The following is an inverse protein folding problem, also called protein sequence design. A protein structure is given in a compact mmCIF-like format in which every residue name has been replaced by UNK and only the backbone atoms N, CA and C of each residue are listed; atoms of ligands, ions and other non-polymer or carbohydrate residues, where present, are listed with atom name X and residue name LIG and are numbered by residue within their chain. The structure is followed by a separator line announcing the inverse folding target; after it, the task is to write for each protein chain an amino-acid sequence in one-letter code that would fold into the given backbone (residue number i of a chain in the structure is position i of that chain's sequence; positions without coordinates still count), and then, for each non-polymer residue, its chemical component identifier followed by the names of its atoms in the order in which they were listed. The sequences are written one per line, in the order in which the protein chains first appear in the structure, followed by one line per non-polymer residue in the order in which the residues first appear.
data_IF_655814777086
#
_entry.id   IF_655814777086
#
_cell.length_a   1.000
_cell.length_b   1.000
_cell.length_c   1.000
_cell.angle_alpha   90.00
_cell.angle_beta   90.00
_cell.angle_gamma   90.00
#
_symmetry.space_group_name_H-M   'P 1'
#
loop_
_entity.id
_entity.type
_entity.pdbx_description
1 polymer ?
#
# COMPACT_ATOMS: atom_id res chain seq x y z
N UNK A 1 -17.27 4.19 8.88
CA UNK A 1 -16.97 5.81 8.39
C UNK A 1 -15.47 5.49 7.83
N UNK A 2 -15.55 6.34 6.48
CA UNK A 2 -14.41 6.25 6.13
C UNK A 2 -13.84 7.66 5.95
N UNK A 3 -12.32 8.18 6.39
CA UNK A 3 -11.85 8.79 6.10
C UNK A 3 -10.38 8.80 5.83
N UNK A 4 -10.11 10.08 4.73
CA UNK A 4 -9.08 10.54 3.77
C UNK A 4 -8.01 11.12 4.38
N UNK A 5 -6.87 10.66 5.07
CA UNK A 5 -5.98 11.38 5.39
C UNK A 5 -4.73 10.80 4.24
N UNK A 6 -4.76 11.18 2.86
CA UNK A 6 -4.05 11.15 2.23
C UNK A 6 -3.89 12.99 1.72
N UNK A 7 -3.56 13.31 2.73
CA UNK A 7 -3.60 14.84 2.93
C UNK A 7 -3.26 15.81 1.93
N UNK A 8 -2.70 15.23 0.75
CA UNK A 8 -2.41 15.92 -0.28
C UNK A 8 -2.71 15.85 -1.91
N UNK A 9 -3.42 14.37 -1.50
CA UNK A 9 -3.75 13.86 -3.06
C UNK A 9 -4.77 12.89 -3.05
N UNK A 10 -5.43 13.27 -1.71
CA UNK A 10 -6.78 12.41 -1.42
C UNK A 10 -8.21 12.52 -2.16
N UNK A 11 -8.31 11.82 -2.99
CA UNK A 11 -9.40 11.86 -3.89
C UNK A 11 -10.95 10.57 -3.60
N UNK A 12 -10.89 9.99 -2.40
CA UNK A 12 -11.37 8.72 -1.85
C UNK A 12 -13.37 9.23 -2.10
N UNK A 13 -13.25 10.97 -2.22
CA UNK A 13 -14.69 11.36 -1.98
C UNK A 13 -15.04 11.39 -4.03
N UNK A 14 -14.18 11.56 -4.74
CA UNK A 14 -14.11 11.00 -6.32
C UNK A 14 -14.76 9.18 -6.29
N UNK A 15 -14.02 8.57 -5.64
CA UNK A 15 -14.25 7.30 -6.22
C UNK A 15 -15.49 7.03 -5.45
N UNK A 16 -15.98 7.54 -4.30
CA UNK A 16 -17.48 7.39 -3.65
C UNK A 16 -18.67 8.23 -4.61
N UNK A 17 -18.18 8.64 -5.58
CA UNK A 17 -19.24 9.61 -6.02
C UNK A 17 -20.38 10.88 -5.14
N UNK A 18 -18.77 11.24 -4.19
CA UNK A 18 -19.76 12.38 -3.10
C UNK A 18 -19.15 14.02 -3.78
N UNK A 19 -19.59 14.62 -4.01
CA UNK A 19 -19.80 16.18 -4.70
C UNK A 19 -19.68 17.27 -3.71
N UNK A 20 -19.91 16.85 -2.88
CA UNK A 20 -19.53 17.52 -1.92
C UNK A 20 -19.07 17.19 -0.29
N UNK A 21 -18.35 16.51 -0.18
CA UNK A 21 -17.86 15.55 1.30
C UNK A 21 -17.71 16.79 2.46
N UNK A 22 -17.85 16.51 3.78
CA UNK A 22 -17.03 17.01 4.56
C UNK A 22 -15.78 16.84 4.83
N UNK A 23 -14.99 17.91 4.99
CA UNK A 23 -13.25 17.96 4.77
C UNK A 23 -12.58 17.67 5.99
N UNK A 24 -11.74 17.29 6.00
CA UNK A 24 -11.17 17.23 7.80
C UNK A 24 -10.78 18.02 8.51
N UNK A 25 -9.96 19.27 7.91
CA UNK A 25 -10.42 20.50 8.40
C UNK A 25 -11.71 21.35 8.80
N UNK A 26 -12.55 20.95 8.03
CA UNK A 26 -13.53 21.55 8.34
C UNK A 26 -14.43 20.77 9.71
N UNK A 27 -13.73 19.62 9.84
CA UNK A 27 -14.84 18.62 11.19
C UNK A 27 -13.47 19.27 12.06
N UNK A 28 -12.24 19.72 12.02
CA UNK A 28 -11.34 20.02 13.21
C UNK A 28 -12.18 21.18 13.31
N UNK A 29 -12.11 22.34 12.64
CA UNK A 29 -12.78 23.72 12.98
C UNK A 29 -14.13 23.85 13.67
N UNK A 30 -14.69 22.87 13.40
CA UNK A 30 -15.96 21.87 14.12
C UNK A 30 -16.81 21.18 14.27
N UNK A 31 -16.11 20.03 15.52
CA UNK A 31 -16.39 18.47 15.58
C UNK A 31 -17.88 18.20 15.95
N UNK A 32 -18.43 19.27 15.65
CA UNK A 32 -19.94 19.11 15.91
C UNK A 32 -20.84 18.69 14.26
N UNK A 33 -20.33 19.22 13.69
CA UNK A 33 -20.36 18.71 12.02
C UNK A 33 -20.70 16.74 12.40
N UNK A 34 -19.95 15.84 12.89
CA UNK A 34 -19.48 14.81 12.80
C UNK A 34 -20.94 13.96 12.59
N UNK A 35 -21.92 14.43 13.25
CA UNK A 35 -23.03 13.88 13.14
C UNK A 35 -24.16 14.12 11.71
N UNK A 36 -23.66 15.04 11.46
CA UNK A 36 -24.22 15.55 9.72
C UNK A 36 -23.92 14.49 8.78
N UNK A 37 -22.74 13.88 9.09
CA UNK A 37 -22.64 12.74 8.46
C UNK A 37 -23.66 11.90 8.11
N UNK A 38 -23.97 11.83 6.89
CA UNK A 38 -25.01 10.34 6.37
C UNK A 38 -24.77 9.06 6.49
N UNK A 39 -24.99 7.99 7.16
CA UNK A 39 -24.71 6.78 6.84
C UNK A 39 -26.21 5.98 5.84
N UNK A 40 -25.48 5.86 4.63
CA UNK A 40 -27.29 5.56 4.01
C UNK A 40 -26.79 3.75 3.82
N UNK A 41 -27.45 3.17 3.27
CA UNK A 41 -27.18 1.33 3.13
C UNK A 41 -26.28 1.29 1.94
N UNK A 42 -26.04 2.06 0.94
CA UNK A 42 -24.77 1.51 -0.12
C UNK A 42 -24.07 2.93 0.01
N UNK A 43 -23.19 3.66 0.92
CA UNK A 43 -22.42 3.94 1.10
C UNK A 43 -22.22 4.72 2.73
N UNK A 44 -20.47 4.27 3.18
CA UNK A 44 -20.62 4.77 4.38
C UNK A 44 -20.42 6.02 4.85
N UNK A 45 -20.30 6.69 5.80
CA UNK A 45 -20.17 8.11 6.02
C UNK A 45 -18.89 8.63 5.65
N UNK A 46 -18.88 9.54 5.11
CA UNK A 46 -17.30 10.07 4.56
C UNK A 46 -16.56 11.08 5.46
N UNK A 47 -15.59 11.40 5.09
CA UNK A 47 -14.65 12.43 5.87
C UNK A 47 -13.54 12.83 4.79
N UNK A 48 -13.59 13.68 3.76
CA UNK A 48 -12.34 13.70 2.63
C UNK A 48 -11.20 14.77 3.36
N UNK A 49 -9.95 14.26 2.56
CA UNK A 49 -9.11 14.84 2.77
C UNK A 49 -9.20 16.70 2.35
N UNK A 50 -8.68 17.75 3.14
CA UNK A 50 -8.11 18.91 2.56
C UNK A 50 -8.46 19.71 0.94
N UNK A 51 -9.06 20.05 0.81
CA UNK A 51 -9.38 20.95 -0.08
C UNK A 51 -8.21 21.32 -0.48
N UNK A 52 -7.08 22.11 -0.12
CA UNK A 52 -5.63 22.97 -0.28
C UNK A 52 -4.42 22.18 0.54
N UNK A 53 -3.41 22.12 -0.38
CA UNK A 53 -2.38 21.11 -0.12
C UNK A 53 -2.06 21.97 1.03
N UNK A 54 -1.82 23.22 1.49
CA UNK A 54 -1.42 23.88 2.56
C UNK A 54 -1.49 23.66 3.85
N UNK A 55 -2.86 23.20 4.24
CA UNK A 55 -4.05 22.50 5.29
C UNK A 55 -3.21 21.76 5.45
N UNK A 56 -2.69 20.71 4.89
CA UNK A 56 -2.12 19.45 4.93
C UNK A 56 -1.50 19.43 6.10
N UNK A 57 -0.40 19.99 6.80
CA UNK A 57 0.55 20.18 7.91
C UNK A 57 -0.44 20.57 9.25
N UNK A 58 -1.29 21.26 9.24
CA UNK A 58 -2.02 21.82 10.21
C UNK A 58 -3.25 20.79 10.41
N UNK A 59 -3.73 20.06 9.64
CA UNK A 59 -4.52 18.98 9.58
C UNK A 59 -3.46 17.78 10.34
N UNK A 60 -2.97 17.53 10.12
CA UNK A 60 -1.27 16.50 10.40
C UNK A 60 -0.82 16.64 12.13
N UNK A 61 -1.09 17.47 12.80
CA UNK A 61 -0.96 18.21 13.89
C UNK A 61 -2.02 17.58 14.45
N UNK A 62 -3.55 17.57 13.92
CA UNK A 62 -4.66 17.63 14.67
C UNK A 62 -5.59 16.27 14.75
N UNK A 63 -4.68 15.73 13.85
CA UNK A 63 -5.28 14.37 14.03
C UNK A 63 -5.71 12.92 14.87
N UNK A 64 -4.76 13.56 16.18
CA UNK A 64 -5.18 12.63 16.75
C UNK A 64 -6.31 12.93 17.45
N UNK A 65 -6.58 14.08 18.16
CA UNK A 65 -8.34 14.58 18.39
C UNK A 65 -8.82 14.50 17.30
N UNK A 66 -9.18 14.70 16.27
CA UNK A 66 -9.98 13.42 15.18
C UNK A 66 -10.37 12.37 15.53
N UNK A 67 -9.33 11.36 15.36
CA UNK A 67 -9.71 10.01 15.44
C UNK A 67 -10.48 9.54 17.29
N UNK A 68 -9.92 10.33 17.74
CA UNK A 68 -10.57 10.80 19.33
C UNK A 68 -12.02 10.76 19.49
N UNK A 69 -12.73 12.00 18.53
CA UNK A 69 -14.30 12.31 18.39
C UNK A 69 -14.60 10.97 17.26
N UNK A 70 -13.80 10.66 16.35
CA UNK A 70 -14.70 9.52 15.55
C UNK A 70 -14.90 8.10 16.13
N UNK A 71 -13.73 7.60 16.81
CA UNK A 71 -14.28 6.95 17.71
C UNK A 71 -15.08 6.84 19.15
N UNK A 72 -15.72 7.87 19.49
CA UNK A 72 -17.11 7.38 20.21
C UNK A 72 -18.18 7.72 19.19
N UNK A 73 -18.20 7.89 18.00
CA UNK A 73 -19.57 8.23 17.21
C UNK A 73 -19.46 7.03 15.73
N UNK A 74 -18.68 5.81 16.01
CA UNK A 74 -18.23 5.02 15.21
C UNK A 74 -17.59 3.89 15.40
N UNK A 75 -18.19 2.66 15.54
CA UNK A 75 -18.15 1.49 15.93
C UNK A 75 -16.32 0.96 14.97
N UNK A 76 -16.03 1.25 13.52
CA UNK A 76 -15.57 1.21 12.62
C UNK A 76 -15.06 2.47 11.67
N UNK A 77 -13.78 2.75 11.88
CA UNK A 77 -13.04 3.84 10.92
C UNK A 77 -12.19 3.49 10.44
N UNK A 78 -12.42 3.17 8.55
CA UNK A 78 -11.10 3.37 8.29
C UNK A 78 -10.71 4.27 7.25
N UNK A 79 -9.60 4.14 7.57
CA UNK A 79 -8.78 5.22 7.22
C UNK A 79 -7.38 5.02 6.04
N UNK A 80 -7.69 5.82 4.65
CA UNK A 80 -6.96 5.88 4.07
C UNK A 80 -5.56 6.75 4.08
N UNK A 81 -4.37 6.35 3.86
CA UNK A 81 -3.75 6.84 4.14
C UNK A 81 -2.56 7.49 3.29
N UNK A 82 -2.90 7.34 1.55
CA UNK A 82 -2.26 7.48 0.66
C UNK A 82 -0.78 6.62 0.70
N UNK A 83 0.23 6.51 -0.59
CA UNK A 83 1.72 5.66 -0.44
C UNK A 83 2.70 6.78 0.37
N UNK A 84 2.90 7.67 0.50
CA UNK A 84 3.95 8.49 1.07
C UNK A 84 3.84 8.45 2.53
N UNK A 85 5.42 8.35 2.65
CA UNK A 85 5.56 8.42 4.21
C UNK A 85 5.60 9.46 4.71
N UNK A 86 4.79 10.12 5.93
CA UNK A 86 5.17 11.37 6.44
C UNK A 86 4.97 11.44 7.77
N UNK A 87 5.46 12.31 8.27
CA UNK A 87 4.58 12.18 10.43
C UNK A 87 3.67 11.64 10.67
N UNK A 88 2.33 12.02 9.54
CA UNK A 88 1.23 11.93 10.12
C UNK A 88 0.88 10.19 10.17
N UNK A 89 1.26 9.39 9.42
CA UNK A 89 1.58 7.90 8.85
C UNK A 89 2.04 7.05 10.15
N UNK A 90 2.88 7.67 11.49
CA UNK A 90 3.06 7.54 12.53
C UNK A 90 1.74 7.42 13.82
N UNK A 91 0.79 8.66 13.29
CA UNK A 91 -0.23 8.80 14.11
C UNK A 91 -1.11 8.08 13.38
N UNK A 92 -1.24 8.05 12.21
CA UNK A 92 -2.65 6.94 12.07
C UNK A 92 -1.96 5.33 12.30
N UNK A 93 -0.92 4.95 12.55
CA UNK A 93 -0.74 3.78 12.90
C UNK A 93 -0.36 3.57 14.06
N UNK A 94 -0.22 4.58 14.87
CA UNK A 94 -0.74 4.82 16.27
C UNK A 94 -1.71 4.85 17.22
N UNK A 95 -2.92 4.78 16.12
CA UNK A 95 -4.29 5.30 16.54
C UNK A 95 -4.77 4.09 15.86
N UNK A 96 -4.47 3.11 15.43
CA UNK A 96 -5.33 1.92 14.21
C UNK A 96 -5.19 0.85 15.37
N UNK A 97 -6.17 0.18 15.57
CA UNK A 97 -6.01 -1.44 15.97
C UNK A 97 -5.96 -1.85 15.12
N UNK A 98 -5.42 -2.20 13.90
CA UNK A 98 -5.35 -2.78 13.06
C UNK A 98 -4.36 -1.83 11.72
N UNK A 99 -3.60 -2.20 11.17
CA UNK A 99 -2.65 -1.37 9.93
C UNK A 99 -2.98 -2.60 8.71
N UNK A 100 -3.46 -2.27 7.48
CA UNK A 100 -3.41 -3.36 6.54
C UNK A 100 -1.94 -2.50 5.31
N UNK A 101 -1.25 -2.89 5.17
CA UNK A 101 -0.27 -2.89 4.24
C UNK A 101 -0.49 -3.67 2.60
N UNK A 102 -0.91 -2.41 1.78
CA UNK A 102 -1.33 -3.02 0.61
C UNK A 102 -0.05 -3.57 -0.73
N UNK A 103 0.20 -4.10 -0.85
CA UNK A 103 1.38 -4.81 -1.59
C UNK A 103 1.07 -5.43 -2.91
N UNK A 104 1.42 -5.25 -4.24
CA UNK A 104 1.37 -6.22 -5.80
C UNK A 104 2.38 -7.36 -5.20
N UNK A 105 2.01 -7.87 -6.54
CA UNK A 105 2.99 -9.29 -6.75
C UNK A 105 4.30 -9.12 -7.76
N UNK A 106 5.02 -7.87 -7.21
CA UNK A 106 6.37 -6.93 -7.53
C UNK A 106 7.45 -7.15 -6.55
N UNK A 107 8.37 -7.14 -6.70
CA UNK A 107 9.71 -7.44 -6.09
C UNK A 107 9.55 -5.57 -5.40
N UNK A 108 9.57 -4.59 -6.14
CA UNK A 108 9.24 -3.52 -6.21
C UNK A 108 8.44 -2.94 -4.49
N UNK A 109 7.16 -3.56 -4.87
CA UNK A 109 6.41 -3.34 -3.88
C UNK A 109 6.58 -4.16 -2.63
N UNK A 110 7.21 -5.44 -2.44
CA UNK A 110 7.60 -5.81 -1.24
C UNK A 110 8.82 -4.95 -0.61
N UNK A 111 9.61 -4.97 -1.69
CA UNK A 111 10.70 -4.24 -1.05
C UNK A 111 10.10 -2.61 -0.36
N UNK A 112 9.43 -1.88 -0.95
CA UNK A 112 8.83 -1.17 -0.27
C UNK A 112 7.93 -1.24 0.78
N UNK A 113 7.27 -1.99 1.20
CA UNK A 113 6.80 -2.89 2.38
C UNK A 113 7.71 -2.61 3.14
N UNK A 114 9.06 -3.63 3.09
CA UNK A 114 10.03 -4.02 4.02
C UNK A 114 10.66 -2.74 4.87
N UNK A 115 10.52 -1.54 3.59
CA UNK A 115 11.43 -0.49 3.91
C UNK A 115 10.24 0.35 4.69
N UNK A 116 8.94 0.18 4.89
CA UNK A 116 7.90 0.72 5.57
C UNK A 116 8.02 0.02 7.10
N UNK A 117 7.90 -1.24 7.11
CA UNK A 117 8.72 -2.11 8.42
C UNK A 117 9.64 -1.76 9.32
N UNK A 118 11.15 -1.56 8.64
CA UNK A 118 12.35 -1.24 9.28
C UNK A 118 11.99 0.22 9.58
N UNK A 119 11.07 1.26 9.03
CA UNK A 119 10.98 2.56 9.46
C UNK A 119 10.20 2.41 10.99
N UNK A 120 9.06 1.24 10.58
CA UNK A 120 8.24 1.55 12.16
C UNK A 120 8.63 0.91 13.60
N UNK A 121 9.67 0.18 12.70
CA UNK A 121 10.77 -0.77 13.86
C UNK A 121 11.60 0.25 14.68
N UNK A 122 12.26 1.35 13.83
CA UNK A 122 13.08 2.40 14.22
C UNK A 122 12.80 3.64 14.97
N UNK A 123 10.99 4.04 14.43
CA UNK A 123 10.20 5.07 15.59
C UNK A 123 9.71 3.88 16.41
N UNK A 124 9.64 3.27 16.83
CA UNK A 124 8.99 1.89 18.35
C UNK A 124 8.05 1.80 17.89
N UNK A 125 6.65 2.02 16.66
CA UNK A 125 5.54 1.76 16.13
C UNK A 125 5.42 0.28 16.34
N UNK A 126 4.42 -0.63 16.75
CA UNK A 126 4.33 -1.88 17.42
C UNK A 126 3.79 -2.53 15.90
N UNK A 127 3.89 -3.65 15.30
CA UNK A 127 3.93 -3.86 14.13
C UNK A 127 3.19 -5.35 14.46
N UNK A 128 2.59 -5.70 15.22
CA UNK A 128 2.21 -6.47 15.67
C UNK A 128 0.76 -7.23 15.13
N UNK A 129 0.01 -5.90 15.20
CA UNK A 129 -1.02 -5.48 14.33
C UNK A 129 -1.43 -5.37 13.21
N UNK A 130 0.11 -5.51 12.30
CA UNK A 130 -0.22 -5.33 10.79
C UNK A 130 -0.90 -6.69 10.28
N UNK A 131 -1.61 -6.52 9.01
CA UNK A 131 -2.08 -7.10 7.98
C UNK A 131 -1.20 -7.13 6.84
N UNK A 132 -0.83 -7.53 5.98
CA UNK A 132 -0.39 -7.66 4.74
C UNK A 132 -1.79 -8.38 3.93
N UNK A 133 -1.85 -7.13 2.53
CA UNK A 133 -2.86 -7.51 1.66
C UNK A 133 -2.02 -8.01 -0.25
N UNK A 134 -2.06 -8.85 -0.39
CA UNK A 134 -1.82 -8.53 -2.01
C UNK A 134 -2.92 -8.26 -2.73
N UNK A 135 -2.46 -7.48 -3.02
CA UNK A 135 -3.64 -6.85 -4.45
C UNK A 135 -3.49 -7.20 -5.43
N UNK A 136 -4.40 -6.88 -6.37
CA UNK A 136 -4.33 -7.40 -8.06
C UNK A 136 -3.99 -8.82 -7.94
N UNK A 137 -4.14 -10.13 -7.19
CA UNK A 137 -3.48 -11.17 -6.61
C UNK A 137 -3.76 -11.95 -8.15
N UNK A 138 -3.04 -12.76 -8.86
CA UNK A 138 -3.29 -12.72 -10.39
C UNK A 138 -2.83 -13.92 -10.35
N UNK A 139 -3.50 -15.34 -10.71
CA UNK A 139 -3.21 -16.54 -10.88
C UNK A 139 -2.13 -16.51 -12.21
N UNK A 140 -0.97 -17.14 -11.62
CA UNK A 140 0.29 -17.62 -12.30
C UNK A 140 1.62 -16.84 -12.35
N UNK A 141 1.10 -15.61 -11.25
CA UNK A 141 2.33 -14.53 -10.91
C UNK A 141 3.51 -15.15 -10.98
N UNK A 142 5.15 -14.67 -11.26
CA UNK A 142 5.90 -15.36 -10.53
C UNK A 142 6.14 -14.98 -8.76
N UNK A 143 5.82 -14.21 -8.39
CA UNK A 143 5.82 -14.02 -6.75
C UNK A 143 4.39 -14.43 -6.31
N UNK A 144 4.12 -15.33 -5.79
CA UNK A 144 2.86 -15.43 -4.79
C UNK A 144 2.92 -15.17 -3.82
N UNK A 145 1.74 -15.29 -3.15
CA UNK A 145 1.33 -14.82 -1.62
C UNK A 145 1.91 -14.87 -0.63
N UNK A 146 2.88 -16.27 -1.06
CA UNK A 146 3.45 -17.15 -0.03
C UNK A 146 5.17 -16.61 -0.10
N UNK A 147 5.03 -16.41 -1.30
CA UNK A 147 6.83 -15.71 -1.18
C UNK A 147 7.12 -14.33 -1.15
N UNK A 148 5.59 -13.62 -0.95
CA UNK A 148 5.03 -12.67 -0.22
C UNK A 148 5.56 -12.46 1.60
N UNK A 149 4.70 -13.54 1.98
CA UNK A 149 4.96 -13.76 3.57
C UNK A 149 6.12 -14.11 3.60
N UNK A 150 7.17 -14.98 2.96
CA UNK A 150 8.29 -15.48 3.54
C UNK A 150 9.47 -14.19 3.25
N UNK A 151 9.15 -13.45 2.34
CA UNK A 151 10.08 -11.54 2.05
C UNK A 151 9.59 -11.28 3.28
N UNK A 152 8.17 -11.38 3.80
CA UNK A 152 8.04 -10.46 5.28
C UNK A 152 7.87 -11.25 6.33
N UNK A 153 9.30 -11.93 6.70
CA UNK A 153 9.41 -12.65 7.75
C UNK A 153 8.66 -13.95 8.11
N UNK A 154 7.60 -14.43 7.31
CA UNK A 154 6.31 -15.02 7.53
C UNK A 154 5.07 -14.38 8.00
N UNK A 155 4.77 -13.32 8.12
CA UNK A 155 3.93 -12.37 8.60
C UNK A 155 2.46 -12.67 7.88
N UNK A 156 1.07 -12.82 8.56
CA UNK A 156 0.58 -12.72 8.32
C UNK A 156 -0.18 -11.90 6.51
N UNK A 157 -0.54 -12.96 5.67
CA UNK A 157 -0.99 -12.26 3.97
C UNK A 157 -2.06 -12.59 3.82
N UNK A 158 -2.74 -11.68 3.06
CA UNK A 158 -4.26 -11.82 2.78
C UNK A 158 -4.45 -11.39 0.88
N UNK A 159 -5.51 -12.12 0.23
CA UNK A 159 -5.43 -11.71 -1.03
C UNK A 159 -6.29 -10.89 -1.34
N UNK A 160 -6.30 -10.07 -2.02
CA UNK A 160 -7.66 -9.64 -2.94
C UNK A 160 -7.37 -9.91 -4.65
N UNK A 161 -8.42 -10.31 -5.08
CA UNK A 161 -8.22 -11.34 -6.67
C UNK A 161 -8.18 -9.58 -7.43
N UNK A 162 -7.90 -9.73 -8.76
CA UNK A 162 -7.75 -8.71 -9.69
C UNK A 162 -9.55 -8.53 -10.11
N UNK A 163 -9.92 -7.07 -9.96
CA UNK A 163 -11.42 -6.26 -10.04
C UNK A 163 -11.42 -6.69 -11.67
N UNK A 164 -10.84 -6.37 -12.27
CA UNK A 164 -10.92 -6.48 -13.80
C UNK A 164 -11.67 -5.07 -14.21
N UNK A 165 -12.09 -4.92 -15.04
CA UNK A 165 -12.40 -4.00 -16.27
C UNK A 165 -13.58 -3.11 -15.31
N UNK A 166 -14.90 -3.72 -15.09
CA UNK A 166 -15.76 -3.49 -14.34
C UNK A 166 -15.76 -2.81 -13.13
N UNK A 167 -15.33 -3.59 -12.72
CA UNK A 167 -14.42 -2.49 -11.69
C UNK A 167 -13.46 -1.35 -11.23
N UNK A 168 -12.53 -1.08 -12.56
CA UNK A 168 -11.45 0.36 -12.72
C UNK A 168 -12.67 1.32 -13.26
N UNK A 169 -13.91 0.47 -13.98
CA UNK A 169 -14.97 1.15 -14.44
C UNK A 169 -15.76 2.45 -13.77
N UNK A 170 -16.35 1.44 -12.40
CA UNK A 170 -16.79 1.81 -11.49
C UNK A 170 -16.67 2.95 -10.99
N UNK A 171 -15.15 2.77 -10.20
CA UNK A 171 -14.00 3.16 -9.74
C UNK A 171 -13.90 4.85 -10.43
N UNK A 172 -13.88 4.58 -11.75
CA UNK A 172 -13.55 5.81 -12.38
C UNK A 172 -14.50 6.62 -12.64
N UNK A 173 -16.08 6.23 -12.45
CA UNK A 173 -17.17 6.87 -12.50
C UNK A 173 -17.68 7.04 -11.28
N UNK A 174 -17.19 7.13 -10.38
CA UNK A 174 -17.27 7.28 -8.97
C UNK A 174 -18.68 6.64 -8.07
N UNK A 175 -19.11 5.34 -9.02
CA UNK A 175 -19.80 4.18 -8.27
C UNK A 175 -19.16 2.87 -7.54
N UNK A 176 -17.91 3.43 -6.49
CA UNK A 176 -17.50 2.52 -5.45
C UNK A 176 -19.08 1.83 -4.55
N UNK A 177 -19.82 2.19 -4.19
CA UNK A 177 -21.15 1.84 -3.87
C UNK A 177 -21.53 0.56 -4.86
N UNK A 178 -21.81 0.81 -5.83
CA UNK A 178 -22.21 -0.41 -6.80
C UNK A 178 -21.53 -1.78 -6.42
N UNK A 179 -20.22 -1.28 -6.04
CA UNK A 179 -19.15 -2.98 -6.24
C UNK A 179 -19.76 -4.12 -5.06
N UNK A 180 -20.57 -3.70 -3.93
CA UNK A 180 -21.35 -4.48 -3.16
C UNK A 180 -22.30 -5.47 -3.92
N UNK A 181 -22.31 -5.02 -5.37
CA UNK A 181 -23.39 -5.71 -5.92
C UNK A 181 -23.12 -6.54 -6.89
N UNK A 182 -21.99 -6.88 -7.03
CA UNK A 182 -21.33 -7.44 -7.77
C UNK A 182 -21.18 -8.84 -7.31
N UNK A 183 -21.25 -9.89 -8.51
CA UNK A 183 -20.78 -11.31 -7.77
C UNK A 183 -19.27 -11.78 -8.73
N UNK A 184 -18.41 -11.31 -8.10
CA UNK A 184 -17.01 -11.94 -8.74
C UNK A 184 -16.12 -12.10 -7.61
N UNK A 185 -15.08 -12.62 -8.37
CA UNK A 185 -13.81 -12.92 -7.22
C UNK A 185 -13.46 -11.60 -6.56
N UNK A 186 -12.81 -10.49 -6.82
CA UNK A 186 -12.79 -9.05 -5.98
C UNK A 186 -13.57 -9.23 -4.71
N UNK A 187 -15.48 -9.47 -5.46
CA UNK A 187 -16.14 -8.71 -4.29
C UNK A 187 -15.85 -9.91 -3.49
N UNK A 188 -15.94 -10.84 -3.75
CA UNK A 188 -15.53 -12.41 -2.81
C UNK A 188 -14.28 -11.89 -1.72
N UNK A 189 -13.10 -11.91 -2.73
CA UNK A 189 -12.01 -11.75 -1.50
C UNK A 189 -12.09 -10.40 -0.76
N UNK A 190 -12.68 -9.49 -0.81
CA UNK A 190 -13.00 -8.02 0.13
C UNK A 190 -13.65 -8.54 1.22
N UNK A 191 -15.14 -9.55 0.92
CA UNK A 191 -16.03 -9.88 2.06
C UNK A 191 -14.78 -11.10 2.57
N UNK A 192 -14.11 -11.81 2.42
CA UNK A 192 -12.86 -12.90 3.13
C UNK A 192 -12.31 -11.90 3.77
N UNK A 193 -11.95 -11.00 3.40
CA UNK A 193 -10.72 -9.86 4.05
C UNK A 193 -11.68 -9.17 5.30
N UNK A 194 -12.96 -8.59 4.65
CA UNK A 194 -13.50 -8.10 5.93
C UNK A 194 -13.91 -8.84 7.47
N UNK A 195 -14.46 -10.60 7.39
CA UNK A 195 -14.52 -11.49 7.63
C UNK A 195 -13.67 -11.77 8.70
N UNK A 196 -11.89 -11.72 7.71
CA UNK A 196 -10.84 -11.74 8.48
C UNK A 196 -10.65 -10.79 9.61
N UNK A 197 -10.77 -10.05 9.49
CA UNK A 197 -10.31 -7.86 9.88
C UNK A 197 -11.39 -7.88 10.82
N UNK A 198 -12.86 -8.10 10.53
CA UNK A 198 -13.56 -7.94 11.98
C UNK A 198 -14.53 -8.75 12.67
N UNK A 199 -13.98 -10.19 13.00
CA UNK A 199 -14.32 -11.60 13.59
C UNK A 199 -15.61 -11.17 14.38
N UNK A 200 -17.09 -11.45 13.89
CA UNK A 200 -17.94 -11.40 14.80
C UNK A 200 -19.17 -10.65 13.94
N UNK A 201 -18.39 -9.55 13.11
CA UNK A 201 -19.56 -9.10 12.25
C UNK A 201 -20.34 -9.45 11.01
N UNK A 202 -19.48 -10.66 10.71
CA UNK A 202 -19.82 -11.31 9.34
C UNK A 202 -20.54 -12.41 9.42
N UNK A 203 -21.57 -12.92 8.93
CA UNK A 203 -21.72 -14.74 9.46
C UNK A 203 -20.80 -15.25 9.05
N UNK A 204 -20.43 -16.28 9.84
CA UNK A 204 -19.44 -17.25 9.83
C UNK A 204 -18.91 -17.79 8.85
N UNK A 205 -17.94 -17.23 8.49
CA UNK A 205 -16.61 -17.71 6.91
C UNK A 205 -15.74 -18.41 7.90
N UNK A 206 -16.01 -19.58 8.19
CA UNK A 206 -15.04 -20.58 9.13
C UNK A 206 -13.13 -20.42 7.93
N UNK A 207 -12.37 -19.43 8.73
CA UNK A 207 -11.70 -18.66 8.66
C UNK A 207 -10.58 -19.77 8.45
N UNK A 208 -10.53 -21.03 8.77
CA UNK A 208 -9.39 -22.78 8.65
C UNK A 208 -9.73 -23.31 7.42
N UNK A 209 -10.54 -23.08 6.44
CA UNK A 209 -10.91 -23.37 5.65
C UNK A 209 -10.19 -22.67 4.41
N UNK A 210 -9.93 -21.61 4.22
CA UNK A 210 -9.16 -20.66 3.42
C UNK A 210 -7.64 -20.31 3.86
N UNK A 211 -7.15 -20.34 5.13
CA UNK A 211 -5.89 -20.42 6.08
C UNK A 211 -5.58 -21.73 5.77
N UNK A 212 -4.96 -22.11 4.52
CA UNK A 212 -4.68 -23.42 4.15
C UNK A 212 -3.48 -23.70 5.51
N UNK A 213 -3.10 -24.55 6.32
CA UNK A 213 -1.88 -24.43 7.24
C UNK A 213 -0.72 -24.52 6.35
N UNK A 214 -0.05 -23.76 6.56
CA UNK A 214 1.22 -23.50 5.85
C UNK A 214 2.47 -23.85 6.85
N UNK A 215 2.60 -25.39 6.02
CA UNK A 215 3.53 -26.03 6.18
C UNK A 215 4.97 -25.25 5.53
N UNK A 216 6.18 -24.58 6.19
CA UNK A 216 7.10 -24.04 5.56
C UNK A 216 8.05 -24.54 4.34
N UNK A 217 7.82 -24.70 3.48
CA UNK A 217 8.60 -25.60 2.06
C UNK A 217 10.02 -24.93 2.04
N UNK A 218 11.12 -25.49 1.77
CA UNK A 218 11.88 -24.64 2.09
C UNK A 218 12.31 -23.62 0.56
N UNK A 219 12.60 -22.58 0.94
CA UNK A 219 12.96 -21.63 -0.07
C UNK A 219 13.83 -22.63 -1.47
N UNK A 220 13.31 -22.38 -2.66
CA UNK A 220 14.47 -22.88 -4.10
C UNK A 220 15.14 -21.64 -3.61
N UNK A 221 16.64 -21.72 -3.33
CA UNK A 221 17.32 -20.52 -3.73
C UNK A 221 16.91 -19.61 -4.99
N UNK A 222 16.68 -18.77 -5.23
CA UNK A 222 16.45 -17.96 -6.59
C UNK A 222 17.96 -17.17 -6.25
N UNK A 223 18.91 -17.38 -5.40
CA UNK A 223 19.99 -16.33 -5.47
C UNK A 223 21.29 -17.60 -6.01
N UNK A 224 21.28 -18.14 -7.11
CA UNK A 224 22.29 -18.81 -7.34
C UNK A 224 22.83 -19.13 -8.39
N UNK A 225 22.57 -18.44 -9.21
CA UNK A 225 23.59 -18.36 -11.18
C UNK A 225 25.17 -18.82 -10.38
N UNK A 226 25.27 -20.07 -10.49
CA UNK A 226 26.64 -20.25 -10.48
C UNK A 226 26.76 -19.74 -11.95
N UNK A 227 28.24 -19.58 -11.79
CA UNK A 227 28.93 -18.72 -12.63
C UNK A 227 29.89 -20.23 -13.18
N UNK A 228 29.64 -20.85 -14.16
CA UNK A 228 30.17 -21.79 -15.03
C UNK A 228 31.78 -21.27 -14.75
N UNK A 229 32.72 -21.84 -14.58
CA UNK A 229 33.92 -22.05 -14.23
C UNK A 229 34.76 -22.36 -15.41
N UNK A 230 34.53 -21.52 -16.47
CA UNK A 230 35.59 -21.30 -17.56
C UNK A 230 36.79 -22.18 -16.83
N UNK A 231 36.58 -23.83 -17.56
CA UNK A 231 37.95 -25.16 -17.49
C UNK A 231 38.84 -23.95 -18.08
N UNK A 232 39.74 -23.70 -18.23
CA UNK A 232 41.12 -22.81 -18.52
C UNK A 232 41.92 -24.49 -18.95
N UNK A 233 41.93 -24.72 -19.99
CA UNK A 233 42.88 -25.54 -20.35
C UNK A 233 44.26 -25.27 -20.78
N UNK A 234 45.41 -25.68 -19.91
CA UNK A 234 46.60 -25.15 -20.21
C UNK A 234 47.77 -25.83 -21.02
N UNK A 235 47.12 -25.95 -22.49
CA UNK A 235 48.12 -26.03 -23.37
C UNK A 235 47.50 -25.39 -24.78
N UNK A 236 48.21 -24.24 -24.74
CA UNK A 236 49.03 -23.33 -26.66
C UNK A 236 49.29 -22.76 -25.56
N UNK A 237 50.49 -22.16 -26.95
CA UNK A 237 51.03 -21.25 -26.26
C UNK A 237 51.13 -19.78 -26.68
N UNK A 238 51.57 -18.98 -26.46
CA UNK A 238 51.68 -17.44 -26.91
C UNK A 238 52.27 -17.36 -28.26
N UNK A 239 51.53 -16.30 -28.80
CA UNK A 239 52.35 -15.46 -29.67
C UNK A 239 51.95 -14.14 -29.37
N UNK A 240 52.81 -13.15 -29.69
CA UNK A 240 52.64 -11.93 -29.35
C UNK A 240 52.41 -11.36 -30.65
N UNK A 241 52.65 -10.00 -30.93
CA UNK A 241 52.58 -8.33 -31.57
C UNK A 241 51.29 -8.17 -31.17
N UNK A 242 51.53 -6.67 -30.83
CA UNK A 242 52.01 -5.44 -30.80
C UNK A 242 50.61 -4.02 -30.05
N UNK A 243 51.67 -2.91 -29.47
CA UNK A 243 50.78 -1.77 -29.48
C UNK A 243 51.30 -1.14 -30.68
N UNK A 244 50.34 -0.06 -30.99
CA UNK A 244 50.90 0.87 -30.93
C UNK A 244 50.36 2.03 -30.10
N UNK A 245 51.22 2.97 -29.44
CA UNK A 245 50.68 4.37 -28.89
C UNK A 245 50.22 5.43 -29.74
N UNK A 246 49.57 6.32 -28.90
CA UNK A 246 49.10 8.15 -29.38
C UNK A 246 47.62 8.06 -29.22
N UNK A 247 47.25 9.57 -28.67
CA UNK A 247 47.97 10.35 -27.69
C UNK A 247 46.91 11.51 -27.40
N UNK A 248 47.21 12.14 -26.47
CA UNK A 248 46.64 13.16 -26.19
C UNK A 248 46.11 14.35 -27.01
N UNK A 249 44.90 15.00 -26.83
CA UNK A 249 45.09 16.29 -26.90
C UNK A 249 43.80 16.90 -25.63
N UNK A 250 44.42 17.47 -25.37
CA UNK A 250 43.67 18.71 -24.33
C UNK A 250 43.38 20.08 -24.83
N UNK A 251 42.52 20.41 -25.05
CA UNK A 251 42.07 22.19 -25.40
C UNK A 251 40.60 22.65 -24.59
N UNK A 252 41.20 23.36 -23.89
CA UNK A 252 40.92 24.50 -23.70
C UNK A 252 40.04 25.65 -24.58
N UNK A 253 39.31 26.22 -23.74
CA UNK A 253 38.94 27.83 -23.89
C UNK A 253 37.81 28.48 -23.98
N UNK A 254 37.09 29.28 -23.82
CA UNK A 254 36.05 30.19 -24.20
C UNK A 254 35.44 30.80 -23.09
N UNK A 255 35.52 32.13 -22.91
CA UNK A 255 34.23 32.84 -22.02
C UNK A 255 33.56 33.30 -23.09
N UNK A 256 32.46 34.07 -22.83
CA UNK A 256 31.64 35.52 -23.10
C UNK A 256 30.15 35.38 -23.20
N UNK A 257 29.59 35.67 -22.46
CA UNK A 257 29.24 36.95 -22.36
C UNK A 257 28.13 37.69 -22.95
N UNK A 258 26.85 37.95 -22.75
CA UNK A 258 25.79 39.27 -23.08
C UNK A 258 24.87 38.27 -23.81
N UNK A 259 23.65 38.81 -23.78
CA UNK A 259 22.64 39.86 -23.97
C UNK A 259 21.05 38.84 -23.10
#
# INVERSE_FOLDING_TARGET
MLVDCDLQFGDLHLLAGEDRPLRIDEVLANPDRVPELSFTKRAPALIAAPDRLEAAEDVARDLPALFDALGRVSDVVVVNTGASWAEHHAVVLESSSCALFLVDQRLSSVRACKHALDLCGRCGIATSSFAFVVNRCARGALLTSIDVSCALQGARVLELKEGGPVVEELLGAGLAGELAGLRNDFVTSVDALVGALLPGQTGTVDLKEHLGVFSPRPMRRFFGRKRAADRLDPTTPSRGVGAPAGACVASEGGAGARA
#
